data_IF_024483278766
#
_entry.id   IF_024483278766
#
_cell.length_a   1.000
_cell.length_b   1.000
_cell.length_c   1.000
_cell.angle_alpha   90.00
_cell.angle_beta   90.00
_cell.angle_gamma   90.00
#
_symmetry.space_group_name_H-M   'P 1'
#
loop_
_entity.id
_entity.type
_entity.pdbx_description
1 polymer ?
#
# COMPACT_ATOMS: atom_id res chain seq x y z
N UNK A 1 -4.03 -2.50 15.11
CA UNK A 1 -3.62 -2.33 13.85
C UNK A 1 -5.01 -2.05 13.24
N UNK A 2 -5.00 -0.85 12.57
CA UNK A 2 -5.88 -0.02 11.43
C UNK A 2 -6.55 -1.40 10.49
N UNK A 3 -7.75 -2.01 10.44
CA UNK A 3 -8.26 -2.76 9.46
C UNK A 3 -8.42 -1.87 8.09
N UNK A 4 -7.28 -2.05 7.45
CA UNK A 4 -7.20 -1.87 6.29
C UNK A 4 -7.96 -3.18 5.28
N UNK A 5 -9.39 -3.21 5.65
CA UNK A 5 -10.06 -3.76 4.64
C UNK A 5 -9.63 -3.54 3.29
N UNK A 6 -8.63 -4.25 2.29
CA UNK A 6 -7.89 -4.44 1.04
C UNK A 6 -9.26 -4.61 0.79
N UNK A 7 -9.72 -3.30 -0.51
CA UNK A 7 -10.63 -3.15 -1.44
C UNK A 7 -9.69 -3.68 -2.76
N UNK A 8 -8.57 -4.09 -3.18
CA UNK A 8 -8.06 -4.92 -4.25
C UNK A 8 -8.55 -5.92 -4.39
N UNK A 9 -9.35 -5.96 -5.43
CA UNK A 9 -10.01 -7.22 -6.11
C UNK A 9 -8.98 -7.79 -7.72
N UNK A 10 -8.01 -7.08 -7.53
CA UNK A 10 -7.19 -8.14 -8.57
C UNK A 10 -7.12 -9.25 -8.66
N UNK A 11 -6.52 -10.31 -9.70
CA UNK A 11 -6.72 -11.32 -10.12
C UNK A 11 -5.81 -12.11 -9.44
N UNK A 12 -4.75 -11.47 -9.08
CA UNK A 12 -3.57 -11.70 -8.60
C UNK A 12 -3.59 -12.14 -6.64
N UNK A 13 -4.71 -11.00 -6.10
CA UNK A 13 -5.12 -11.10 -5.15
C UNK A 13 -5.61 -12.39 -4.50
N UNK A 14 -6.46 -13.07 -5.70
CA UNK A 14 -7.21 -14.25 -5.56
C UNK A 14 -6.52 -15.22 -5.66
N UNK A 15 -5.23 -15.14 -6.53
CA UNK A 15 -4.41 -16.27 -7.01
C UNK A 15 -3.59 -16.43 -6.27
N UNK A 16 -3.13 -15.37 -5.34
CA UNK A 16 -2.70 -15.06 -4.04
C UNK A 16 -2.73 -15.88 -2.54
N UNK A 17 -4.11 -15.88 -2.36
CA UNK A 17 -4.73 -16.10 -1.30
C UNK A 17 -4.90 -17.71 -1.72
N UNK A 18 -5.25 -18.38 -2.78
CA UNK A 18 -5.40 -19.48 -3.24
C UNK A 18 -4.33 -20.31 -3.25
N UNK A 19 -2.86 -19.69 -3.11
CA UNK A 19 -1.53 -20.55 -3.02
C UNK A 19 -0.99 -21.12 -1.83
N UNK A 20 -0.68 -22.24 -2.46
CA UNK A 20 0.19 -22.92 -0.99
C UNK A 20 1.57 -22.18 -0.63
N UNK A 21 2.12 -22.24 -0.95
CA UNK A 21 3.58 -21.10 -0.92
C UNK A 21 2.91 -19.26 -1.65
N UNK A 22 3.00 -18.54 -0.02
CA UNK A 22 2.11 -17.30 -0.63
C UNK A 22 3.42 -16.60 -1.00
N UNK A 23 4.87 -16.94 -0.84
CA UNK A 23 5.90 -16.28 -0.19
C UNK A 23 6.97 -16.36 -1.57
N UNK A 24 6.79 -17.62 -2.09
CA UNK A 24 6.79 -18.20 -3.31
C UNK A 24 5.97 -17.37 -4.29
N UNK A 25 5.28 -17.50 -4.20
CA UNK A 25 4.04 -17.18 -5.33
C UNK A 25 4.46 -15.50 -5.94
N UNK A 26 4.60 -14.90 -4.92
CA UNK A 26 5.01 -13.39 -4.75
C UNK A 26 6.53 -13.24 -5.67
N UNK A 27 7.60 -13.79 -5.41
CA UNK A 27 8.63 -13.67 -6.04
C UNK A 27 8.41 -13.56 -7.47
N UNK A 28 7.82 -14.88 -7.71
CA UNK A 28 7.40 -15.04 -9.61
C UNK A 28 6.51 -14.25 -10.31
N UNK A 29 5.34 -13.62 -9.17
CA UNK A 29 4.39 -12.87 -10.22
C UNK A 29 5.11 -11.79 -9.56
N UNK A 30 5.45 -10.70 -8.69
CA UNK A 30 5.71 -9.32 -8.66
C UNK A 30 7.00 -9.33 -8.13
N UNK A 31 7.52 -8.66 -9.63
CA UNK A 31 8.81 -8.41 -9.95
C UNK A 31 9.75 -7.75 -8.83
N UNK A 32 8.62 -6.52 -8.63
CA UNK A 32 9.13 -5.70 -7.42
C UNK A 32 9.07 -5.83 -6.49
N UNK A 33 8.98 -6.85 -5.90
CA UNK A 33 9.72 -7.79 -4.93
C UNK A 33 10.90 -8.40 -4.48
N UNK A 34 11.24 -8.16 -5.75
CA UNK A 34 13.13 -8.74 -6.28
C UNK A 34 13.81 -7.56 -5.82
N UNK A 35 13.29 -6.51 -6.44
CA UNK A 35 14.08 -4.80 -6.46
C UNK A 35 13.20 -3.98 -5.81
N UNK A 36 13.48 -2.99 -4.66
CA UNK A 36 13.11 -2.20 -4.43
C UNK A 36 12.51 -0.92 -4.57
N UNK A 37 13.85 -1.24 -5.20
CA UNK A 37 14.33 1.08 -6.41
C UNK A 37 12.85 0.83 -6.89
N UNK A 38 11.73 -0.08 -7.94
CA UNK A 38 11.11 -0.52 -8.44
C UNK A 38 9.65 0.04 -7.91
N UNK A 39 9.65 0.03 -6.81
CA UNK A 39 8.15 0.51 -5.93
C UNK A 39 8.29 2.05 -6.02
N UNK A 40 9.78 2.86 -6.21
CA UNK A 40 9.75 4.52 -6.54
C UNK A 40 8.89 4.56 -7.53
N UNK A 41 8.49 3.56 -8.45
CA UNK A 41 7.99 3.86 -9.79
C UNK A 41 6.10 3.72 -9.58
N UNK A 42 5.69 3.48 -8.96
CA UNK A 42 4.22 2.85 -8.17
C UNK A 42 3.97 3.85 -8.16
N UNK A 43 2.38 3.76 -8.63
CA UNK A 43 1.46 4.86 -8.15
C UNK A 43 1.04 4.58 -6.55
N UNK A 44 0.30 5.57 -6.08
CA UNK A 44 -0.88 4.93 -5.05
C UNK A 44 -1.22 4.30 -5.08
N UNK A 45 -2.28 4.23 -5.75
CA UNK A 45 -2.91 2.41 -6.04
C UNK A 45 -2.35 1.19 -6.05
N UNK A 46 -1.23 1.22 -6.51
CA UNK A 46 -0.23 0.12 -6.76
C UNK A 46 -0.05 -0.15 -5.67
N UNK A 47 0.35 0.82 -4.64
CA UNK A 47 1.28 1.22 -3.50
C UNK A 47 0.40 0.54 -2.38
N UNK A 48 -1.15 0.28 -2.36
CA UNK A 48 -1.63 0.38 -1.88
C UNK A 48 -2.33 -1.55 -2.20
N UNK A 49 -2.44 -1.75 -3.35
CA UNK A 49 -2.23 -2.74 -3.75
C UNK A 49 -1.30 -4.05 -3.40
N UNK A 50 0.02 -3.18 -3.12
CA UNK A 50 1.54 -4.27 -2.97
C UNK A 50 1.06 -4.31 -1.12
N UNK A 51 0.74 -3.12 -0.38
CA UNK A 51 0.61 -3.31 0.87
C UNK A 51 -0.83 -4.54 1.17
N UNK A 52 -1.72 -4.84 0.09
CA UNK A 52 -2.46 -6.28 0.22
C UNK A 52 -2.36 -6.99 0.27
N UNK A 53 -1.11 -7.65 -1.14
CA UNK A 53 -0.61 -8.45 -1.11
C UNK A 53 0.40 -9.28 0.06
N UNK A 54 1.05 -8.33 0.62
CA UNK A 54 2.09 -8.34 1.75
C UNK A 54 1.36 -9.05 2.73
N UNK A 55 0.35 -8.13 3.31
CA UNK A 55 -0.60 -8.62 4.40
C UNK A 55 -1.11 -9.91 4.35
N UNK A 56 -1.44 -10.61 2.98
CA UNK A 56 -1.94 -11.74 2.98
C UNK A 56 -0.66 -12.67 3.29
N UNK A 57 0.80 -12.32 2.62
CA UNK A 57 1.38 -13.11 3.21
C UNK A 57 1.91 -13.51 4.31
N UNK A 58 1.61 -12.07 5.33
CA UNK A 58 2.24 -11.72 6.63
C UNK A 58 1.04 -12.65 7.46
N UNK A 59 -0.07 -12.63 6.94
CA UNK A 59 -1.17 -13.52 7.70
C UNK A 59 -0.69 -14.74 7.39
N UNK A 60 -0.40 -15.31 6.03
CA UNK A 60 -0.28 -16.56 5.97
C UNK A 60 0.74 -17.18 6.80
N UNK A 61 1.93 -16.15 7.13
CA UNK A 61 2.93 -16.78 7.92
C UNK A 61 2.36 -16.51 9.62
N UNK A 62 2.06 -15.79 10.13
CA UNK A 62 1.24 -15.42 11.45
C UNK A 62 0.42 -16.51 11.88
N UNK A 63 -0.12 -17.38 10.68
CA UNK A 63 -1.04 -18.26 10.77
C UNK A 63 -0.35 -20.13 10.88
N UNK A 64 1.02 -20.42 10.90
CA UNK A 64 1.81 -21.21 10.10
C UNK A 64 1.54 -21.88 8.87
N UNK A 65 0.79 -21.14 7.92
CA UNK A 65 0.42 -21.99 6.51
C UNK A 65 1.40 -22.14 5.67
N UNK A 66 2.90 -21.26 5.70
CA UNK A 66 3.94 -21.97 4.82
C UNK A 66 4.92 -21.20 6.22
N UNK A 67 6.35 -21.58 5.97
CA UNK A 67 7.79 -21.40 6.88
C UNK A 67 8.31 -20.14 5.44
N UNK A 68 9.45 -19.67 6.04
CA UNK A 68 10.16 -18.98 5.10
C UNK A 68 11.17 -18.90 6.17
N UNK A 69 13.18 -18.61 5.54
CA UNK A 69 13.55 -18.38 5.92
C UNK A 69 13.67 -16.83 6.51
N UNK A 70 15.08 -17.11 7.46
CA UNK A 70 15.10 -15.28 7.80
C UNK A 70 15.57 -14.42 6.92
N UNK A 71 16.29 -14.46 6.30
CA UNK A 71 16.30 -13.81 5.31
C UNK A 71 15.29 -13.15 4.26
N UNK A 72 14.14 -14.01 3.90
CA UNK A 72 13.21 -13.57 3.14
C UNK A 72 12.42 -13.08 4.22
N UNK A 73 12.27 -13.14 5.40
CA UNK A 73 10.90 -12.71 6.15
C UNK A 73 11.71 -11.21 6.71
N UNK A 74 13.05 -11.36 7.08
CA UNK A 74 13.73 -9.77 6.70
C UNK A 74 13.33 -8.77 5.56
N UNK A 75 13.30 -9.62 4.25
CA UNK A 75 13.49 -8.90 3.19
C UNK A 75 12.28 -8.26 3.15
N UNK A 76 10.75 -9.29 3.55
CA UNK A 76 9.70 -9.31 3.46
C UNK A 76 9.18 -8.08 4.46
N UNK A 77 9.62 -7.79 5.80
CA UNK A 77 9.51 -6.60 6.62
C UNK A 77 10.47 -5.41 6.15
N UNK A 78 11.70 -5.64 5.68
CA UNK A 78 11.87 -4.13 4.64
C UNK A 78 10.56 -3.88 3.41
N UNK A 79 10.42 -4.75 2.95
CA UNK A 79 9.34 -4.31 1.87
C UNK A 79 8.22 -3.53 1.99
N UNK A 80 7.88 -4.38 3.43
CA UNK A 80 6.56 -3.41 4.13
C UNK A 80 6.30 -2.34 4.67
N UNK A 81 7.53 -2.10 5.73
CA UNK A 81 7.76 -0.67 5.92
C UNK A 81 8.15 0.11 4.36
N UNK A 82 9.03 0.16 3.61
CA UNK A 82 8.88 1.06 2.59
C UNK A 82 7.86 1.00 1.78
N UNK A 83 6.91 -0.02 1.75
CA UNK A 83 5.89 0.28 0.65
C UNK A 83 4.45 1.11 1.88
N UNK A 84 4.80 0.72 2.73
CA UNK A 84 3.73 1.57 3.72
C UNK A 84 4.24 3.13 3.88
N UNK A 85 6.09 3.53 4.21
CA UNK A 85 5.97 4.93 4.48
C UNK A 85 5.83 5.87 2.81
N UNK A 86 5.99 5.04 1.38
CA UNK A 86 5.77 6.01 0.17
C UNK A 86 4.37 6.03 0.22
N UNK A 87 3.22 4.90 0.47
CA UNK A 87 1.83 4.73 0.35
C UNK A 87 1.63 6.33 1.55
N UNK A 88 2.05 6.26 2.87
CA UNK A 88 1.88 7.55 3.67
C UNK A 88 2.51 8.50 3.00
N UNK A 89 3.17 8.89 2.80
CA UNK A 89 3.58 10.23 1.96
C UNK A 89 2.82 10.61 0.27
N UNK A 90 1.85 9.22 -0.05
CA UNK A 90 1.36 9.95 -0.94
C UNK A 90 0.00 10.60 -0.17
N UNK A 91 -0.12 9.70 0.68
CA UNK A 91 -1.72 10.59 1.48
C UNK A 91 -1.45 11.96 1.72
N UNK A 92 -0.05 12.20 2.56
CA UNK A 92 0.16 13.40 3.31
C UNK A 92 0.84 14.50 2.44
N UNK A 93 0.46 14.03 0.75
CA UNK A 93 0.63 15.41 -0.69
C UNK A 93 -0.64 15.67 -0.70
N UNK A 94 -1.52 14.37 -1.26
CA UNK A 94 -2.71 14.82 -1.57
C UNK A 94 -3.27 15.99 -0.35
N UNK A 95 -3.22 15.25 1.47
CA UNK A 95 -3.40 16.28 2.06
C UNK A 95 -3.10 17.70 2.09
N UNK A 96 -2.00 17.69 1.86
CA UNK A 96 -1.31 19.08 1.66
C UNK A 96 -1.88 19.97 0.20
N UNK A 97 -1.77 19.23 -0.47
CA UNK A 97 -2.72 20.25 -1.97
C UNK A 97 -3.83 20.12 -1.39
N UNK A 98 -4.91 19.76 -0.85
CA UNK A 98 -6.32 19.72 -0.74
C UNK A 98 -6.41 21.23 0.40
N UNK A 99 -5.13 21.51 1.17
CA UNK A 99 -5.45 22.11 2.59
C UNK A 99 -4.52 23.67 2.09
N UNK A 100 -3.45 23.58 1.06
CA UNK A 100 -2.92 24.45 1.23
C UNK A 100 -2.98 25.29 -0.44
N UNK A 101 -4.02 24.47 -1.47
CA UNK A 101 -4.59 25.08 -3.18
C UNK A 101 -5.70 24.87 -2.67
N UNK A 102 -6.42 25.34 -1.77
CA UNK A 102 -8.17 25.56 -1.50
C UNK A 102 -7.98 26.94 -1.28
N UNK A 103 -8.97 27.70 -3.10
CA UNK A 103 -9.17 28.48 -2.81
C UNK A 103 -9.79 29.31 -1.28
N UNK A 104 -9.41 30.35 -0.86
CA UNK A 104 -9.68 30.96 0.02
C UNK A 104 -11.21 31.76 -0.30
N UNK A 105 -12.30 30.79 -0.11
CA UNK A 105 -13.45 31.73 -0.01
C UNK A 105 -14.03 32.99 0.69
N UNK A 106 -13.55 33.65 -0.41
CA UNK A 106 -13.74 35.21 0.49
C UNK A 106 -15.43 35.19 0.44
N UNK A 107 -15.67 34.86 1.53
CA UNK A 107 -17.09 35.79 2.12
C UNK A 107 -17.28 37.02 2.03
N UNK A 108 -17.93 37.33 0.59
CA UNK A 108 -18.32 38.56 0.52
C UNK A 108 -19.85 38.55 0.00
N UNK A 109 -20.10 38.70 1.73
CA UNK A 109 -21.89 39.02 1.97
C UNK A 109 -21.64 40.61 2.29
N UNK A 110 -21.70 41.37 1.24
CA UNK A 110 -22.48 43.29 1.29
C UNK A 110 -22.67 44.13 2.75
N UNK A 111 -21.29 44.74 2.76
CA UNK A 111 -21.99 45.84 2.93
C UNK A 111 -22.60 46.93 1.68
N UNK A 112 -23.65 47.74 2.34
CA UNK A 112 -24.58 48.95 1.42
C UNK A 112 -25.70 47.69 1.17
N UNK A 113 -27.07 48.15 1.73
CA UNK A 113 -28.44 48.81 1.04
C UNK A 113 -29.26 49.41 2.01
N UNK A 114 -29.40 50.53 1.91
CA UNK A 114 -30.25 51.69 3.05
C UNK A 114 -30.37 51.68 4.18
#
# INVERSE_FOLDING_TARGET
>A
MSDLTCSCSCLMKHDLERSVDKLSFMKENWPSFANIESVDQLSKAELQCSLCLLNIVIDGLSKDEFSCPNKELIHLVIMYVYIQERFDLCEIKELHTKLVMAPVKKRKKWLSKS
#
